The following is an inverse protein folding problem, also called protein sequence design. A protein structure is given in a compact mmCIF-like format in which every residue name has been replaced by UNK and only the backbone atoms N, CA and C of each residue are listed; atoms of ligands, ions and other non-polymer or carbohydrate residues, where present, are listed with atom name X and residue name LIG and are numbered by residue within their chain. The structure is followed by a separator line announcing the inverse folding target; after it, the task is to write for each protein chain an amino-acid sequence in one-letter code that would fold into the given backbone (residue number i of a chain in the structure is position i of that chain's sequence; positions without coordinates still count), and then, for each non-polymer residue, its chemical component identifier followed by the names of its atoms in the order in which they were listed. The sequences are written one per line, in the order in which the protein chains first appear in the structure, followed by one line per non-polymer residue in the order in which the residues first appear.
data_IF_359205207432
#
_entry.id   IF_359205207432
#
_cell.length_a   1.000
_cell.length_b   1.000
_cell.length_c   1.000
_cell.angle_alpha   90.00
_cell.angle_beta   90.00
_cell.angle_gamma   90.00
#
_symmetry.space_group_name_H-M   'P 1'
#
loop_
_entity.id
_entity.type
_entity.pdbx_description
1 polymer ?
#
# COMPACT_ATOMS: atom_id res chain seq x y z
N UNK A 1 19.16 46.16 4.33
CA UNK A 1 19.23 46.29 5.66
C UNK A 1 18.31 47.60 6.39
N UNK A 2 17.52 47.82 7.23
CA UNK A 2 17.22 49.12 7.69
C UNK A 2 16.90 48.98 9.39
N UNK A 3 17.71 49.45 10.28
CA UNK A 3 17.34 49.38 11.87
C UNK A 3 17.18 50.88 12.09
N UNK A 4 15.89 50.45 12.38
CA UNK A 4 15.13 51.55 13.96
C UNK A 4 14.33 51.32 14.68
N UNK A 5 14.27 51.78 16.12
CA UNK A 5 13.51 51.74 16.95
C UNK A 5 13.73 50.79 17.96
N UNK A 6 14.98 49.87 17.72
CA UNK A 6 15.42 48.85 18.27
C UNK A 6 14.95 47.42 17.48
N UNK A 7 14.25 47.89 16.06
CA UNK A 7 13.55 46.54 14.91
C UNK A 7 15.08 46.66 14.13
N UNK A 8 15.49 45.44 13.28
CA UNK A 8 16.26 45.21 12.49
C UNK A 8 14.61 44.40 11.21
N UNK A 9 15.18 45.42 10.06
CA UNK A 9 14.17 44.69 8.76
C UNK A 9 14.75 44.74 7.74
N UNK A 10 15.00 43.17 7.42
CA UNK A 10 15.54 43.16 6.54
C UNK A 10 14.47 42.88 5.35
N UNK A 11 14.91 43.29 3.88
CA UNK A 11 14.25 42.48 2.71
C UNK A 11 14.82 41.84 2.00
N UNK A 12 14.57 40.54 1.83
CA UNK A 12 15.09 39.52 1.34
C UNK A 12 14.20 39.42 0.02
N UNK A 13 14.82 39.97 -1.27
CA UNK A 13 14.64 40.47 -2.70
C UNK A 13 14.86 39.06 -3.38
N UNK A 14 15.96 38.13 -3.23
CA UNK A 14 16.48 36.98 -3.88
C UNK A 14 16.78 36.04 -2.78
N UNK A 15 17.02 35.17 -3.08
CA UNK A 15 17.72 33.78 -2.44
C UNK A 15 17.62 32.48 -2.25
N UNK A 16 18.58 31.75 -2.52
CA UNK A 16 18.59 30.00 -3.36
C UNK A 16 19.50 29.63 -1.98
N UNK A 17 18.56 28.27 -1.34
CA UNK A 17 19.09 27.59 -0.35
C UNK A 17 19.25 26.13 -0.88
N UNK A 18 20.07 25.23 -0.13
CA UNK A 18 20.07 23.82 -0.84
C UNK A 18 20.14 23.14 0.72
N UNK A 19 18.90 22.59 1.20
CA UNK A 19 18.88 21.72 2.26
C UNK A 19 18.85 20.46 2.25
N UNK A 20 19.53 19.52 2.41
CA UNK A 20 19.26 18.43 2.66
C UNK A 20 19.22 17.87 1.18
N UNK A 21 20.05 18.26 -0.03
CA UNK A 21 20.03 18.18 -1.61
C UNK A 21 18.68 18.72 -2.00
N UNK A 22 17.58 19.25 -1.73
CA UNK A 22 16.22 20.07 -1.84
C UNK A 22 17.03 21.79 -2.19
N UNK A 23 16.80 22.12 -3.51
CA UNK A 23 16.90 23.13 -3.82
C UNK A 23 15.42 24.39 -3.88
N UNK A 24 15.82 25.26 -3.17
CA UNK A 24 14.67 26.19 -2.74
C UNK A 24 15.18 27.26 -3.13
N UNK A 25 14.26 28.36 -3.78
CA UNK A 25 14.57 29.68 -3.82
C UNK A 25 13.33 30.45 -3.45
N UNK A 26 13.68 31.91 -3.05
CA UNK A 26 12.90 32.91 -2.80
C UNK A 26 12.18 33.37 -4.12
N UNK A 27 10.79 33.24 -4.22
CA UNK A 27 9.98 33.62 -5.14
C UNK A 27 9.59 35.00 -5.52
N UNK A 28 9.36 35.69 -4.19
CA UNK A 28 8.67 36.70 -4.33
C UNK A 28 9.71 37.46 -3.03
N UNK A 29 9.87 38.87 -3.48
CA UNK A 29 10.22 39.60 -2.37
C UNK A 29 9.70 39.30 -1.02
N UNK A 30 10.11 39.43 0.16
CA UNK A 30 9.63 39.32 1.45
C UNK A 30 10.83 39.77 2.36
N UNK A 31 9.24 40.80 3.22
CA UNK A 31 10.43 41.14 4.51
C UNK A 31 10.71 39.95 5.89
N UNK A 32 11.51 40.12 6.51
CA UNK A 32 12.10 39.91 7.55
C UNK A 32 12.04 40.97 8.75
N UNK A 33 11.44 41.09 10.13
CA UNK A 33 11.80 41.73 10.90
C UNK A 33 11.78 41.33 12.29
N UNK A 34 13.42 41.42 12.96
CA UNK A 34 14.07 40.96 14.12
C UNK A 34 13.66 42.30 14.83
N UNK A 35 12.89 41.72 16.29
CA UNK A 35 13.04 43.23 17.00
C UNK A 35 13.09 41.90 18.83
N UNK A 36 12.98 42.44 19.68
CA UNK A 36 13.61 42.20 21.32
C UNK A 36 13.63 40.18 20.94
N UNK A 37 14.47 40.21 20.32
CA UNK A 37 15.03 38.42 19.70
C UNK A 37 13.84 37.46 19.29
N UNK A 38 13.09 38.21 18.77
CA UNK A 38 11.57 37.48 17.89
C UNK A 38 12.28 37.82 16.16
N UNK A 39 11.80 36.98 15.46
CA UNK A 39 12.07 37.64 13.98
C UNK A 39 10.46 36.98 13.55
N UNK A 40 10.33 37.92 13.20
CA UNK A 40 8.83 38.26 12.37
C UNK A 40 9.17 37.71 11.14
N UNK A 41 8.15 36.97 10.24
CA UNK A 41 8.48 36.64 8.79
C UNK A 41 6.58 37.25 8.35
N UNK A 42 6.68 37.89 7.38
CA UNK A 42 4.90 38.74 7.05
C UNK A 42 4.91 37.30 6.38
N UNK A 43 5.47 37.22 5.27
CA UNK A 43 5.48 36.16 3.98
C UNK A 43 6.29 36.16 3.55
N UNK A 44 6.78 34.50 3.30
CA UNK A 44 8.17 34.29 3.01
C UNK A 44 7.82 33.08 1.49
N UNK A 45 7.38 33.55 0.30
CA UNK A 45 7.09 32.43 -0.65
C UNK A 45 8.63 31.71 -1.40
N UNK A 46 8.62 30.32 -1.37
CA UNK A 46 9.63 29.74 -1.78
C UNK A 46 9.26 28.84 -3.22
N UNK A 47 10.02 28.76 -4.01
CA UNK A 47 9.85 28.02 -5.01
C UNK A 47 10.68 26.46 -4.70
N UNK A 48 9.68 25.41 -5.00
CA UNK A 48 10.64 23.96 -4.37
C UNK A 48 10.23 23.13 -5.71
N UNK A 49 10.94 23.09 -6.14
CA UNK A 49 10.70 22.05 -7.42
C UNK A 49 9.90 22.19 -8.28
N UNK A 50 9.18 23.57 -8.78
CA UNK A 50 8.18 23.63 -9.60
C UNK A 50 6.89 24.12 -8.45
N UNK A 51 6.78 23.19 -7.39
CA UNK A 51 6.42 23.98 -6.17
C UNK A 51 6.27 25.11 -5.61
N UNK A 52 5.22 25.62 -4.70
CA UNK A 52 5.13 26.46 -3.48
C UNK A 52 5.14 26.16 -2.48
N UNK A 53 6.25 26.92 -1.42
CA UNK A 53 5.86 26.79 -0.05
C UNK A 53 5.82 28.10 0.56
N UNK A 54 4.69 28.87 0.61
CA UNK A 54 4.16 30.12 1.60
C UNK A 54 4.45 29.95 3.56
N UNK A 55 5.03 30.64 3.70
CA UNK A 55 5.60 30.49 5.35
C UNK A 55 5.29 31.80 6.00
N UNK A 56 4.55 31.71 7.32
CA UNK A 56 4.43 33.19 7.37
C UNK A 56 4.58 32.70 9.17
N UNK A 57 5.18 34.06 9.83
CA UNK A 57 4.76 33.46 11.33
C UNK A 57 6.19 34.22 11.89
N UNK A 58 6.27 33.49 13.47
CA UNK A 58 7.16 34.76 14.22
C UNK A 58 8.02 33.32 15.03
N UNK A 59 9.56 33.46 14.94
CA UNK A 59 10.34 33.11 15.80
C UNK A 59 11.13 33.31 17.00
N UNK A 60 11.23 32.71 18.03
CA UNK A 60 11.66 33.61 19.22
C UNK A 60 11.85 32.34 20.22
N UNK A 61 11.18 33.07 21.44
CA UNK A 61 11.09 31.82 22.92
C UNK A 61 10.07 30.93 22.46
N UNK A 62 9.10 31.33 21.80
CA UNK A 62 8.23 30.10 21.22
C UNK A 62 8.25 30.10 19.66
N UNK A 63 7.58 29.31 19.00
CA UNK A 63 7.40 28.84 17.58
C UNK A 63 6.02 29.53 17.24
N UNK A 64 5.40 30.06 16.27
CA UNK A 64 4.15 30.27 15.57
C UNK A 64 4.67 30.25 14.22
N UNK A 65 4.64 29.18 13.43
CA UNK A 65 5.04 29.18 12.21
C UNK A 65 3.55 28.47 11.30
N UNK A 66 3.08 29.02 10.25
CA UNK A 66 2.12 28.61 9.35
C UNK A 66 2.88 28.29 7.96
N UNK A 67 2.91 27.36 7.46
CA UNK A 67 3.27 26.96 6.02
C UNK A 67 2.05 26.70 5.11
N UNK A 68 1.63 27.01 4.18
CA UNK A 68 1.13 26.79 3.05
C UNK A 68 1.70 26.20 1.86
N UNK A 69 1.10 24.57 1.62
CA UNK A 69 2.40 23.89 0.63
C UNK A 69 1.29 23.34 -0.68
N UNK A 70 1.71 24.27 -2.01
CA UNK A 70 1.01 24.13 -3.38
C UNK A 70 1.63 23.04 -3.95
N UNK A 71 0.85 21.80 -4.44
CA UNK A 71 1.86 21.23 -5.32
C UNK A 71 3.47 21.32 -5.36
N UNK A 72 3.34 20.40 -4.31
CA UNK A 72 5.06 20.41 -3.95
C UNK A 72 5.25 19.12 -4.57
N UNK A 73 6.60 19.03 -5.63
CA UNK A 73 6.75 17.59 -5.86
C UNK A 73 6.53 16.40 -4.81
N UNK A 74 6.90 15.43 -4.89
CA UNK A 74 7.08 14.42 -4.05
C UNK A 74 8.49 13.35 -4.32
N UNK A 75 8.96 14.12 -5.37
CA UNK A 75 10.73 13.74 -6.17
C UNK A 75 11.64 14.29 -5.36
N UNK A 76 10.90 15.53 -4.41
CA UNK A 76 12.25 16.42 -3.50
C UNK A 76 11.94 15.52 -2.34
N UNK A 77 11.83 14.22 -2.12
CA UNK A 77 11.87 13.04 -0.95
C UNK A 77 13.28 12.06 -1.35
N UNK A 78 13.13 12.16 -2.60
CA UNK A 78 14.09 11.34 -3.47
C UNK A 78 15.58 11.37 -2.96
N UNK A 79 16.16 12.69 -2.49
CA UNK A 79 17.22 12.97 -1.99
C UNK A 79 17.47 12.53 -0.54
N UNK A 80 16.30 11.97 -0.22
CA UNK A 80 16.47 11.31 1.57
C UNK A 80 16.53 9.78 1.15
N UNK A 81 15.77 9.46 0.48
CA UNK A 81 15.57 7.59 -0.24
C UNK A 81 16.08 7.60 -1.23
N UNK A 82 17.48 7.01 -1.72
CA UNK A 82 17.94 6.31 -2.59
C UNK A 82 17.27 4.84 -3.39
N UNK A 83 16.09 4.82 -3.83
CA UNK A 83 15.71 4.06 -5.23
C UNK A 83 13.81 4.42 -4.30
N UNK A 84 13.70 5.35 -4.11
CA UNK A 84 11.71 5.47 -3.85
C UNK A 84 11.09 5.98 -5.00
N UNK A 85 12.02 6.79 -5.98
CA UNK A 85 11.63 7.25 -7.39
C UNK A 85 9.79 8.06 -7.02
N UNK A 86 9.97 8.65 -5.78
CA UNK A 86 8.42 8.98 -5.62
C UNK A 86 8.43 10.18 -6.43
N UNK A 87 6.62 10.25 -6.83
CA UNK A 87 6.21 10.67 -7.88
C UNK A 87 4.92 11.18 -7.36
N UNK A 88 4.65 12.40 -7.81
CA UNK A 88 3.33 13.04 -7.60
C UNK A 88 3.14 14.71 -6.85
N UNK A 89 2.70 15.07 -6.73
CA UNK A 89 2.43 16.11 -5.65
C UNK A 89 1.54 16.60 -4.11
N UNK A 90 2.45 17.13 -3.42
CA UNK A 90 1.29 17.42 -1.99
C UNK A 90 1.20 18.80 -1.89
N UNK A 91 0.20 19.21 -1.35
CA UNK A 91 -0.14 20.52 -1.01
C UNK A 91 -0.85 20.24 0.48
N UNK A 92 -0.98 21.92 1.31
CA UNK A 92 -1.36 21.43 2.50
C UNK A 92 -1.41 22.44 3.16
N UNK A 93 -1.74 22.42 4.84
CA UNK A 93 -1.34 23.05 5.66
C UNK A 93 -0.91 22.64 6.92
N UNK A 94 0.54 23.21 7.43
CA UNK A 94 1.50 22.69 8.61
C UNK A 94 1.32 24.18 9.63
N UNK A 95 1.24 23.81 10.54
CA UNK A 95 1.01 24.76 11.80
C UNK A 95 1.93 24.53 13.11
N UNK A 96 3.26 24.91 13.22
CA UNK A 96 4.28 24.51 14.10
C UNK A 96 4.59 25.81 15.14
N UNK A 97 3.91 25.41 16.62
CA UNK A 97 3.78 26.22 17.30
C UNK A 97 4.72 25.65 19.00
N UNK A 98 4.69 26.44 20.52
CA UNK A 98 5.82 25.57 21.47
C UNK A 98 7.18 26.20 21.18
N UNK A 99 7.79 25.82 22.15
CA UNK A 99 9.22 25.53 22.09
C UNK A 99 9.72 24.95 21.25
N UNK A 100 10.98 26.08 20.46
CA UNK A 100 12.02 25.31 19.49
C UNK A 100 12.73 24.06 19.95
N UNK A 101 13.10 23.73 21.46
CA UNK A 101 12.98 21.95 22.00
C UNK A 101 12.19 21.09 22.11
N UNK A 102 10.86 21.38 21.91
CA UNK A 102 9.97 20.88 21.78
C UNK A 102 8.46 21.34 21.35
N UNK A 103 8.67 21.53 19.78
CA UNK A 103 7.75 22.02 19.09
C UNK A 103 6.42 20.71 19.04
N UNK A 104 5.30 21.56 18.93
CA UNK A 104 3.75 21.04 18.65
C UNK A 104 3.72 21.51 17.21
N UNK A 105 3.15 20.31 16.24
CA UNK A 105 3.04 20.33 14.80
C UNK A 105 1.48 20.08 14.80
N UNK A 106 0.86 20.75 13.70
CA UNK A 106 -0.56 20.58 13.12
C UNK A 106 -0.33 20.26 11.48
N UNK A 107 -1.18 19.11 10.86
CA UNK A 107 -0.80 19.42 9.70
C UNK A 107 -2.14 18.88 8.98
N UNK A 108 -2.06 19.42 7.84
CA UNK A 108 -3.36 18.53 6.97
C UNK A 108 -3.09 18.61 5.61
N UNK A 109 -2.53 17.47 4.95
CA UNK A 109 -1.82 17.37 3.52
C UNK A 109 -3.03 16.74 2.36
N UNK A 110 -2.87 16.96 1.29
CA UNK A 110 -3.00 16.17 0.53
C UNK A 110 -2.28 15.62 -0.90
N UNK A 111 -1.42 14.57 -1.17
CA UNK A 111 -1.18 14.17 -1.81
C UNK A 111 -1.71 13.77 -3.22
N UNK A 112 -1.64 13.96 -4.67
CA UNK A 112 -1.66 12.94 -5.65
C UNK A 112 -1.46 12.98 -6.56
N UNK A 113 -1.54 11.39 -7.33
CA UNK A 113 -0.74 10.47 -8.00
C UNK A 113 1.34 9.81 -7.60
N UNK A 114 0.55 10.11 -6.15
CA UNK A 114 1.83 9.21 -5.26
C UNK A 114 1.57 7.99 -5.83
N UNK A 115 3.10 7.78 -6.66
CA UNK A 115 3.92 6.53 -6.66
C UNK A 115 5.30 6.75 -6.44
N UNK A 116 6.06 5.28 -6.28
CA UNK A 116 7.24 5.16 -5.87
C UNK A 116 7.53 4.16 -7.29
N UNK A 117 8.94 3.83 -6.87
CA UNK A 117 9.62 2.56 -7.46
C UNK A 117 8.85 1.00 -7.74
N UNK A 118 8.70 1.18 -6.20
CA UNK A 118 8.12 -0.61 -5.87
C UNK A 118 6.68 -0.12 -5.92
N UNK A 119 5.91 0.56 -6.21
CA UNK A 119 4.48 0.92 -6.86
C UNK A 119 3.92 0.33 -7.93
N UNK A 120 4.56 1.27 -8.84
CA UNK A 120 4.97 0.73 -10.42
C UNK A 120 5.40 -0.60 -10.54
N UNK A 121 6.58 -1.32 -9.97
CA UNK A 121 6.69 -2.19 -10.09
C UNK A 121 5.89 -3.44 -10.00
N UNK A 122 4.89 -2.88 -9.18
CA UNK A 122 3.73 -3.84 -8.57
C UNK A 122 2.51 -3.67 -9.54
N UNK A 123 2.85 -2.55 -10.49
CA UNK A 123 1.43 -2.43 -11.64
C UNK A 123 0.57 -1.16 -11.02
N UNK A 124 0.49 -0.83 -10.00
CA UNK A 124 -0.39 0.14 -8.89
C UNK A 124 -0.08 1.63 -9.96
N UNK A 125 -1.20 2.35 -10.28
CA UNK A 125 -1.42 3.64 -10.49
C UNK A 125 -1.11 4.52 -9.36
N UNK A 126 -1.40 5.67 -10.11
CA UNK A 126 -0.95 6.94 -9.10
C UNK A 126 -2.50 6.74 -7.87
N UNK A 127 -1.76 7.12 -7.05
CA UNK A 127 -2.53 6.86 -5.39
C UNK A 127 -2.88 8.39 -4.92
N UNK A 128 -4.03 8.59 -4.40
CA UNK A 128 -4.58 9.92 -3.89
C UNK A 128 -4.67 9.55 -2.26
N UNK A 129 -3.78 10.14 -1.39
CA UNK A 129 -3.70 10.37 -0.46
C UNK A 129 -4.23 11.44 1.15
N UNK A 130 -4.98 11.79 1.29
CA UNK A 130 -5.23 12.93 2.13
C UNK A 130 -4.69 12.45 3.90
N UNK A 131 -4.18 13.26 4.09
CA UNK A 131 -3.64 12.79 5.97
C UNK A 131 -4.06 14.50 6.84
N UNK A 132 -4.14 14.23 7.74
CA UNK A 132 -4.42 15.22 8.79
C UNK A 132 -3.88 14.37 10.43
N UNK A 133 -2.94 15.78 10.76
CA UNK A 133 -2.49 15.20 12.39
C UNK A 133 -1.82 15.82 13.44
N UNK A 134 -1.67 15.57 14.27
CA UNK A 134 -0.63 16.23 14.74
C UNK A 134 0.84 15.34 15.33
N UNK A 135 1.64 16.36 15.90
CA UNK A 135 3.35 15.88 16.89
C UNK A 135 2.75 16.61 17.98
N UNK A 136 3.33 15.86 18.90
CA UNK A 136 3.27 17.15 20.09
C UNK A 136 4.07 15.58 21.38
N UNK A 137 5.34 16.45 22.01
CA UNK A 137 5.87 15.63 22.75
C UNK A 137 6.24 13.63 22.36
N UNK A 138 7.15 14.14 21.44
CA UNK A 138 7.36 12.87 20.62
C UNK A 138 6.25 12.15 19.84
N UNK A 139 5.57 12.16 20.21
CA UNK A 139 4.44 11.33 19.37
C UNK A 139 3.51 12.14 18.28
N UNK A 140 3.40 11.68 17.14
CA UNK A 140 2.39 12.15 16.04
C UNK A 140 1.26 10.82 16.17
N UNK A 141 0.45 11.75 16.22
CA UNK A 141 -0.99 11.06 15.88
C UNK A 141 -1.49 11.43 14.48
N UNK A 142 -1.78 10.53 13.51
CA UNK A 142 -2.66 10.32 12.36
C UNK A 142 -3.44 10.36 11.97
N UNK A 143 -4.55 10.72 10.87
CA UNK A 143 -5.68 10.00 10.24
C UNK A 143 -5.29 9.82 8.99
N UNK A 144 -5.51 9.13 7.92
CA UNK A 144 -5.00 8.62 6.54
C UNK A 144 -6.30 8.02 5.70
N UNK A 145 -6.33 8.75 4.66
CA UNK A 145 -7.55 8.41 3.49
C UNK A 145 -6.97 8.09 2.44
N UNK A 146 -6.94 7.03 1.96
CA UNK A 146 -5.81 6.10 0.46
C UNK A 146 -6.90 6.44 -0.15
N UNK A 147 -6.95 6.32 -1.89
CA UNK A 147 -7.59 6.00 -2.98
C UNK A 147 -6.95 6.02 -4.14
N UNK A 148 -7.26 5.38 -5.20
CA UNK A 148 -7.16 5.55 -6.11
C UNK A 148 -8.70 4.93 -7.34
N UNK A 149 -7.80 5.46 -8.74
CA UNK A 149 -9.02 5.03 -9.48
C UNK A 149 -9.51 3.67 -10.11
N UNK A 150 -8.84 2.94 -9.68
CA UNK A 150 -9.39 0.93 -9.31
C UNK A 150 -10.25 0.63 -8.46
N UNK A 151 -10.57 1.66 -7.88
CA UNK A 151 -11.59 1.12 -6.83
C UNK A 151 -10.35 0.98 -5.16
N UNK A 152 -9.89 1.22 -4.99
CA UNK A 152 -8.52 1.45 -3.89
C UNK A 152 -9.81 2.39 -2.64
N UNK A 153 -9.77 2.05 -1.61
CA UNK A 153 -10.25 2.90 -0.29
C UNK A 153 -9.98 2.26 0.95
N UNK A 154 -8.46 2.64 1.13
CA UNK A 154 -8.59 2.77 2.80
C UNK A 154 -8.13 3.66 3.40
N UNK A 155 -8.84 3.86 4.54
CA UNK A 155 -9.12 4.87 6.09
C UNK A 155 -8.16 4.10 6.95
N UNK A 156 -7.39 5.20 7.68
CA UNK A 156 -7.17 4.61 9.08
C UNK A 156 -6.12 5.85 9.65
N UNK A 157 -5.23 5.04 10.41
CA UNK A 157 -4.18 6.15 11.14
C UNK A 157 -3.82 5.42 12.78
N UNK A 158 -3.79 6.69 13.40
CA UNK A 158 -2.97 5.81 14.69
C UNK A 158 -2.11 6.87 14.86
N UNK A 159 -1.17 6.12 15.85
CA UNK A 159 -0.26 6.91 16.74
C UNK A 159 1.28 5.82 16.49
N UNK A 160 2.33 6.97 16.33
CA UNK A 160 3.89 6.70 16.11
C UNK A 160 4.50 7.84 17.45
N UNK A 161 5.30 6.62 17.95
CA UNK A 161 6.14 7.47 19.13
C UNK A 161 7.49 7.37 18.59
N UNK A 162 8.64 9.03 18.69
CA UNK A 162 9.36 9.03 17.96
C UNK A 162 10.82 9.03 18.54
N UNK A 163 10.14 9.07 20.27
CA UNK A 163 11.40 8.97 21.37
C UNK A 163 11.72 7.33 21.31
N UNK A 164 13.30 6.99 21.06
CA UNK A 164 14.07 6.00 21.00
C UNK A 164 13.83 5.24 19.90
N UNK A 165 13.52 4.14 20.08
CA UNK A 165 12.49 3.20 19.05
C UNK A 165 11.57 3.47 18.55
N UNK A 166 11.50 4.14 17.28
CA UNK A 166 9.84 4.31 17.44
C UNK A 166 9.26 2.97 17.32
N UNK A 167 7.77 3.48 18.16
CA UNK A 167 6.33 2.34 18.59
C UNK A 167 5.55 2.86 17.30
N UNK A 168 5.08 1.50 16.43
CA UNK A 168 3.71 1.67 15.72
C UNK A 168 2.32 1.59 16.81
N UNK A 169 1.48 2.09 16.96
CA UNK A 169 -0.22 1.87 16.59
C UNK A 169 -1.27 2.25 15.61
N UNK A 170 -1.57 1.50 14.59
CA UNK A 170 -2.19 1.83 13.28
C UNK A 170 -3.42 0.76 13.01
N UNK A 171 -4.50 1.71 12.75
CA UNK A 171 -5.06 0.81 12.24
C UNK A 171 -5.54 1.30 10.65
N UNK A 172 -5.87 0.09 10.33
CA UNK A 172 -6.27 0.53 8.72
C UNK A 172 -7.16 -0.13 8.08
N UNK A 173 -8.57 -0.12 7.86
CA UNK A 173 -9.75 -0.32 6.98
C UNK A 173 -9.85 0.13 5.89
N UNK A 174 -10.86 -1.14 4.96
CA UNK A 174 -11.09 -0.71 3.67
C UNK A 174 -11.30 -1.38 2.81
N UNK A 175 -11.87 -0.79 1.53
CA UNK A 175 -11.58 -2.20 0.26
C UNK A 175 -10.06 -1.44 -0.07
N UNK A 176 -9.91 -3.31 -1.25
CA UNK A 176 -8.35 -3.61 -1.98
C UNK A 176 -8.49 -4.06 -3.13
N UNK A 177 -8.89 -3.27 -4.16
CA UNK A 177 -9.08 -4.17 -5.35
C UNK A 177 -7.94 -5.56 -6.09
N UNK A 178 -8.39 -6.59 -6.49
CA UNK A 178 -7.29 -7.88 -6.34
C UNK A 178 -6.59 -7.01 -7.82
N UNK A 179 -7.07 -6.16 -8.58
CA UNK A 179 -6.02 -5.91 -9.79
C UNK A 179 -4.66 -5.18 -9.20
N UNK A 180 -4.10 -4.97 -7.97
CA UNK A 180 -2.82 -4.93 -7.62
C UNK A 180 -1.98 -6.10 -7.42
N UNK A 181 -2.70 -7.43 -7.92
CA UNK A 181 -2.05 -8.71 -8.16
C UNK A 181 -1.76 -9.01 -9.29
N UNK A 182 -2.70 -8.33 -10.58
CA UNK A 182 -2.69 -8.67 -11.83
C UNK A 182 -1.73 -8.79 -12.67
N UNK A 183 -0.59 -7.86 -12.18
CA UNK A 183 0.16 -8.34 -13.42
C UNK A 183 0.94 -9.27 -12.61
N UNK A 184 1.25 -9.41 -11.17
CA UNK A 184 2.06 -10.95 -11.06
C UNK A 184 1.40 -12.15 -11.56
N UNK A 185 0.49 -12.04 -11.07
CA UNK A 185 -0.60 -13.48 -11.32
C UNK A 185 -1.06 -13.96 -13.24
N UNK A 186 -0.69 -12.54 -13.75
CA UNK A 186 -0.88 -12.94 -15.58
C UNK A 186 0.21 -13.40 -15.91
N UNK A 187 1.14 -13.25 -15.31
CA UNK A 187 2.92 -13.85 -15.45
C UNK A 187 2.71 -15.66 -15.20
N UNK A 188 1.84 -15.30 -14.23
CA UNK A 188 1.46 -17.05 -14.09
C UNK A 188 0.35 -17.63 -14.86
N UNK A 189 -0.65 -16.93 -15.99
CA UNK A 189 -1.48 -17.10 -16.61
C UNK A 189 -2.82 -17.32 -15.66
N UNK A 190 -2.82 -16.55 -14.68
CA UNK A 190 -3.85 -16.74 -13.58
C UNK A 190 -4.79 -15.01 -13.66
N UNK A 191 -5.82 -14.97 -13.78
CA UNK A 191 -6.38 -13.86 -13.80
C UNK A 191 -7.44 -13.77 -12.16
N UNK A 192 -7.25 -12.87 -11.43
CA UNK A 192 -8.20 -12.39 -9.98
C UNK A 192 -8.72 -10.80 -10.33
N UNK A 193 -10.01 -11.12 -10.15
CA UNK A 193 -10.87 -10.16 -10.55
C UNK A 193 -11.73 -10.19 -8.98
N UNK A 194 -12.29 -8.95 -8.44
CA UNK A 194 -12.85 -8.71 -7.45
C UNK A 194 -12.31 -7.57 -6.26
N UNK A 195 -12.46 -7.74 -4.84
CA UNK A 195 -12.24 -6.78 -4.04
C UNK A 195 -11.42 -7.51 -2.58
N UNK A 196 -11.34 -7.30 -1.62
CA UNK A 196 -10.44 -7.60 -0.55
C UNK A 196 -11.13 -6.51 0.15
N UNK A 197 -11.98 -6.49 1.52
CA UNK A 197 -12.28 -5.40 2.56
C UNK A 197 -11.04 -6.28 3.34
N UNK A 198 -10.35 -5.69 3.79
CA UNK A 198 -9.02 -5.24 4.96
C UNK A 198 -9.65 -4.60 6.42
N UNK A 199 -9.00 -5.32 7.35
CA UNK A 199 -8.91 -4.58 8.71
C UNK A 199 -7.93 -4.73 8.88
N UNK A 200 -6.84 -4.28 8.94
CA UNK A 200 -5.22 -5.07 9.73
C UNK A 200 -5.17 -3.50 10.64
N UNK A 201 -4.24 -3.80 11.84
CA UNK A 201 -3.53 -3.72 13.10
C UNK A 201 -2.34 -3.70 12.66
N UNK A 202 -1.30 -2.49 13.21
CA UNK A 202 0.35 -2.46 13.12
C UNK A 202 0.42 -2.41 14.69
N UNK A 203 1.42 -3.21 15.18
CA UNK A 203 1.57 -2.91 16.79
C UNK A 203 3.27 -3.01 16.84
N UNK A 204 3.40 -2.33 18.24
CA UNK A 204 4.87 -2.51 18.27
C UNK A 204 6.04 -1.62 17.48
N UNK A 205 7.36 -2.24 18.11
CA UNK A 205 8.51 -1.72 17.40
C UNK A 205 8.50 -1.40 15.90
N UNK A 206 8.84 -0.44 15.38
CA UNK A 206 8.67 -0.06 14.02
C UNK A 206 9.87 -1.15 13.43
N UNK A 207 10.96 -1.83 14.03
CA UNK A 207 11.75 -2.42 13.72
C UNK A 207 10.99 -4.56 13.62
N UNK A 208 10.37 -4.15 14.29
CA UNK A 208 9.84 -5.74 14.67
C UNK A 208 7.99 -5.28 14.55
N UNK A 209 7.51 -5.00 13.69
CA UNK A 209 5.41 -4.66 14.02
C UNK A 209 5.37 -6.08 14.15
N UNK A 210 4.20 -5.91 14.51
CA UNK A 210 3.43 -7.22 14.78
C UNK A 210 1.61 -6.97 14.26
N UNK A 211 1.91 -7.47 13.05
CA UNK A 211 0.70 -7.65 12.40
C UNK A 211 -0.18 -8.35 12.63
N UNK A 212 -1.74 -7.58 12.67
CA UNK A 212 -2.94 -8.32 13.34
C UNK A 212 -3.52 -7.85 12.34
N UNK A 213 -5.16 -8.29 12.15
CA UNK A 213 -6.37 -8.28 11.80
C UNK A 213 -7.15 -9.05 10.94
N UNK A 214 -8.03 -8.57 9.86
CA UNK A 214 -8.93 -9.65 9.09
C UNK A 214 -8.95 -8.80 7.98
N UNK A 215 -9.24 -10.23 6.67
CA UNK A 215 -9.09 -10.20 5.07
C UNK A 215 -10.57 -10.74 5.04
N UNK A 216 -11.20 -10.56 4.01
CA UNK A 216 -12.46 -11.13 3.73
C UNK A 216 -12.62 -10.46 2.09
N UNK A 217 -13.22 -11.44 1.41
CA UNK A 217 -13.94 -11.12 0.10
C UNK A 217 -14.87 -11.86 -0.20
N UNK A 218 -15.74 -11.41 -1.22
CA UNK A 218 -17.06 -11.78 -1.51
C UNK A 218 -17.40 -11.89 -2.78
N UNK A 219 -17.60 -12.69 -3.63
CA UNK A 219 -18.10 -12.56 -4.81
C UNK A 219 -16.65 -12.14 -6.20
N UNK A 220 -15.56 -12.54 -5.53
CA UNK A 220 -14.42 -12.48 -6.62
C UNK A 220 -14.33 -13.93 -7.29
N UNK A 221 -13.37 -13.88 -8.53
CA UNK A 221 -13.40 -14.54 -9.56
C UNK A 221 -12.07 -14.87 -10.30
N UNK A 222 -11.59 -16.30 -9.95
CA UNK A 222 -9.99 -16.51 -10.60
C UNK A 222 -10.30 -16.92 -11.60
N UNK A 223 -9.73 -17.29 -12.85
CA UNK A 223 -9.61 -17.39 -13.82
C UNK A 223 -8.29 -17.91 -14.45
N UNK A 224 -7.92 -19.45 -14.67
CA UNK A 224 -6.32 -20.18 -14.97
C UNK A 224 -6.53 -20.41 -16.27
N UNK A 225 -6.33 -19.10 -17.18
CA UNK A 225 -6.31 -19.32 -18.78
C UNK A 225 -5.68 -20.74 -19.45
N UNK A 226 -4.37 -21.79 -18.60
CA UNK A 226 -3.54 -22.49 -19.33
C UNK A 226 -4.84 -23.55 -19.27
N UNK A 227 -5.74 -23.80 -18.03
CA UNK A 227 -6.79 -25.27 -18.29
C UNK A 227 -8.12 -25.01 -18.61
N UNK A 228 -8.62 -22.94 -18.33
CA UNK A 228 -9.49 -22.55 -19.07
C UNK A 228 -10.50 -22.65 -17.94
N UNK A 229 -10.19 -23.39 -16.56
CA UNK A 229 -10.78 -23.38 -15.54
C UNK A 229 -11.34 -21.99 -14.48
N UNK A 230 -12.32 -21.70 -14.85
CA UNK A 230 -12.49 -20.06 -13.40
C UNK A 230 -12.96 -20.89 -12.16
N UNK A 231 -12.91 -20.36 -11.30
CA UNK A 231 -13.87 -20.36 -9.68
C UNK A 231 -14.11 -19.19 -9.51
N UNK A 232 -15.77 -19.42 -9.46
CA UNK A 232 -16.63 -17.81 -9.28
C UNK A 232 -16.88 -17.86 -7.61
N UNK A 233 -17.57 -16.98 -7.88
CA UNK A 233 -18.03 -16.14 -6.30
C UNK A 233 -17.45 -16.48 -5.22
N UNK A 234 -15.94 -16.62 -5.10
CA UNK A 234 -14.81 -16.83 -4.33
C UNK A 234 -15.46 -16.06 -2.99
N UNK A 235 -15.53 -16.38 -2.13
CA UNK A 235 -15.76 -16.09 -0.78
C UNK A 235 -14.96 -16.28 0.21
N UNK A 236 -13.95 -15.55 0.95
CA UNK A 236 -13.12 -15.82 1.61
C UNK A 236 -13.05 -15.26 3.29
N UNK A 237 -12.20 -15.60 4.49
CA UNK A 237 -12.41 -15.31 5.66
C UNK A 237 -11.41 -15.30 5.94
N UNK A 238 -9.96 -14.36 6.16
CA UNK A 238 -8.86 -14.96 6.93
C UNK A 238 -8.27 -13.93 8.24
N UNK A 239 -8.30 -14.59 9.27
CA UNK A 239 -6.99 -13.58 10.32
C UNK A 239 -6.13 -13.73 9.97
N UNK A 240 -5.61 -12.67 10.38
CA UNK A 240 -4.16 -12.66 10.73
C UNK A 240 -3.58 -12.17 12.19
N UNK A 241 -2.44 -13.01 12.81
CA UNK A 241 -1.89 -13.01 13.98
C UNK A 241 -0.87 -13.09 13.92
N UNK A 242 0.18 -13.27 15.00
CA UNK A 242 1.38 -13.94 15.53
C UNK A 242 2.21 -14.27 14.17
N UNK A 243 2.24 -13.40 13.16
CA UNK A 243 3.32 -13.93 12.35
C UNK A 243 1.99 -14.67 11.21
N UNK A 244 0.90 -15.60 11.16
CA UNK A 244 0.64 -16.53 10.23
C UNK A 244 -0.83 -15.93 9.80
N UNK A 245 -1.34 -16.04 8.75
CA UNK A 245 -2.77 -15.83 7.86
C UNK A 245 -3.08 -17.22 8.23
N UNK A 246 -4.27 -17.64 8.74
CA UNK A 246 -5.28 -18.48 8.99
C UNK A 246 -6.29 -18.43 8.00
N UNK A 247 -6.79 -19.15 7.26
CA UNK A 247 -8.13 -19.53 6.47
C UNK A 247 -8.90 -19.77 7.42
N UNK A 248 -9.69 -19.13 7.62
CA UNK A 248 -11.08 -20.02 8.79
C UNK A 248 -11.99 -20.57 7.74
N UNK A 249 -12.34 -19.86 6.27
CA UNK A 249 -12.48 -20.65 5.41
C UNK A 249 -12.26 -19.71 4.01
N UNK A 250 -12.19 -20.60 2.97
CA UNK A 250 -12.39 -20.38 1.74
C UNK A 250 -13.61 -20.95 0.85
N UNK A 251 -14.09 -20.68 -0.21
CA UNK A 251 -15.12 -21.15 -0.76
C UNK A 251 -15.23 -20.90 -2.20
N UNK A 252 -15.60 -21.57 -3.60
CA UNK A 252 -15.95 -21.20 -4.68
C UNK A 252 -16.59 -22.07 -5.36
N UNK A 253 -17.52 -21.84 -6.57
CA UNK A 253 -18.32 -22.06 -7.43
C UNK A 253 -16.95 -22.58 -8.97
N UNK A 254 -17.01 -23.88 -8.83
CA UNK A 254 -16.62 -23.96 -10.91
C UNK A 254 -17.22 -23.79 -11.56
N UNK A 255 -16.31 -23.36 -12.80
CA UNK A 255 -17.31 -22.81 -14.31
C UNK A 255 -17.85 -23.69 -14.69
N UNK A 256 -17.07 -25.54 -14.65
CA UNK A 256 -17.55 -26.51 -15.04
C UNK A 256 -18.59 -27.22 -13.96
N UNK A 257 -18.86 -27.05 -13.33
CA UNK A 257 -19.88 -27.38 -12.27
C UNK A 257 -19.11 -27.86 -11.07
N UNK A 258 -19.82 -27.90 -9.63
CA UNK A 258 -18.82 -28.32 -8.15
C UNK A 258 -18.45 -27.39 -7.62
N UNK A 259 -17.99 -27.50 -6.58
CA UNK A 259 -17.77 -26.39 -5.21
C UNK A 259 -16.11 -26.81 -4.65
N UNK A 260 -15.75 -25.96 -4.74
CA UNK A 260 -14.59 -25.48 -4.19
C UNK A 260 -14.42 -25.25 -2.11
N UNK A 261 -13.80 -25.78 -1.48
CA UNK A 261 -13.34 -25.14 -0.15
C UNK A 261 -12.01 -25.15 0.26
N UNK A 262 -11.56 -24.59 1.18
CA UNK A 262 -10.23 -24.35 1.64
C UNK A 262 -10.07 -23.79 3.00
N UNK A 263 -9.25 -24.27 3.70
CA UNK A 263 -8.62 -23.93 4.97
C UNK A 263 -7.38 -24.07 5.30
N UNK A 264 -6.93 -23.29 6.26
CA UNK A 264 -5.64 -23.39 6.92
C UNK A 264 -4.80 -22.39 7.10
N UNK A 265 -3.51 -22.70 7.19
CA UNK A 265 -2.51 -21.42 7.69
C UNK A 265 -1.41 -21.19 6.55
N UNK A 266 -0.99 -20.18 6.63
CA UNK A 266 0.31 -19.85 5.75
C UNK A 266 0.75 -18.99 6.72
N UNK A 267 2.49 -18.63 6.82
CA UNK A 267 3.48 -18.07 7.89
C UNK A 267 3.16 -16.58 6.69
N UNK A 268 3.86 -15.34 7.66
CA UNK A 268 3.60 -14.10 6.38
C UNK A 268 5.32 -13.65 6.47
N UNK A 269 6.12 -14.54 7.32
CA UNK A 269 7.57 -13.94 7.08
C UNK A 269 8.12 -14.22 5.40
N UNK A 270 8.39 -13.53 4.89
CA UNK A 270 9.04 -13.94 3.42
C UNK A 270 10.19 -14.88 3.42
N UNK A 271 11.32 -14.17 4.93
CA UNK A 271 12.49 -15.16 4.85
C UNK A 271 12.36 -16.71 5.06
N UNK A 272 10.78 -17.07 5.26
CA UNK A 272 10.41 -18.44 5.20
C UNK A 272 10.04 -18.86 4.03
N UNK A 273 9.86 -18.16 2.84
CA UNK A 273 9.06 -18.40 2.09
C UNK A 273 8.07 -18.86 1.65
N UNK A 274 7.14 -18.07 2.98
CA UNK A 274 5.63 -18.29 2.98
C UNK A 274 5.23 -20.13 3.67
N UNK A 275 5.44 -20.70 4.33
CA UNK A 275 5.33 -22.04 4.46
C UNK A 275 3.72 -22.11 4.73
N UNK A 276 3.10 -22.95 4.40
CA UNK A 276 1.85 -23.27 4.21
C UNK A 276 1.31 -24.84 4.99
N UNK A 277 0.16 -24.80 5.70
CA UNK A 277 -0.53 -26.07 5.79
C UNK A 277 -1.92 -25.95 5.21
N UNK A 278 -2.39 -25.93 3.91
CA UNK A 278 -3.86 -25.81 3.51
C UNK A 278 -4.27 -27.38 3.48
N UNK A 279 -5.48 -27.24 3.58
CA UNK A 279 -6.30 -28.31 3.43
C UNK A 279 -7.54 -28.01 2.47
N UNK A 280 -7.37 -28.70 1.06
CA UNK A 280 -8.63 -28.22 0.27
C UNK A 280 -9.26 -28.97 0.04
N UNK A 281 -10.93 -29.13 -0.16
CA UNK A 281 -12.19 -29.91 -0.93
C UNK A 281 -12.46 -29.48 -1.86
N UNK A 282 -12.31 -30.33 -3.08
CA UNK A 282 -12.93 -30.31 -4.11
C UNK A 282 -14.55 -31.70 -4.39
N UNK A 283 -15.57 -30.69 -4.40
CA UNK A 283 -16.84 -31.94 -4.35
C UNK A 283 -17.27 -31.40 -5.81
N UNK A 284 -17.76 -32.66 -6.64
CA UNK A 284 -18.48 -32.74 -7.61
C UNK A 284 -17.90 -31.60 -8.92
N UNK A 285 -16.58 -31.60 -9.02
CA UNK A 285 -16.10 -31.05 -9.73
C UNK A 285 -15.89 -31.59 -11.56
N UNK A 286 -15.70 -30.98 -12.68
CA UNK A 286 -16.12 -31.53 -13.57
C UNK A 286 -14.63 -31.01 -14.35
N UNK A 287 -13.84 -31.96 -14.66
CA UNK A 287 -12.80 -31.34 -15.63
C UNK A 287 -13.24 -32.07 -16.97
N UNK A 288 -12.82 -31.16 -17.83
CA UNK A 288 -12.79 -31.15 -19.78
C UNK A 288 -11.83 -30.60 -19.88
N UNK A 289 -10.90 -31.30 -21.36
CA UNK A 289 -9.52 -30.46 -22.01
C UNK A 289 -9.74 -30.50 -23.12
N UNK A 290 -11.32 -30.32 -23.63
CA UNK A 290 -12.16 -29.87 -24.54
C UNK A 290 -11.70 -30.88 -26.01
N UNK A 291 -10.90 -31.75 -25.65
CA UNK A 291 -10.83 -32.91 -26.77
C UNK A 291 -11.13 -34.03 -26.68
N UNK A 292 -10.20 -34.89 -25.86
CA UNK A 292 -10.16 -36.25 -25.09
C UNK A 292 -11.08 -36.55 -23.96
N UNK A 293 -10.85 -35.93 -23.26
CA UNK A 293 -11.05 -36.81 -21.70
C UNK A 293 -12.16 -35.31 -21.29
N UNK A 294 -13.28 -36.12 -20.14
CA UNK A 294 -13.98 -35.58 -19.57
C UNK A 294 -14.53 -36.48 -18.22
N UNK A 295 -13.99 -35.99 -17.16
CA UNK A 295 -14.65 -36.81 -15.84
C UNK A 295 -14.92 -35.90 -14.82
N UNK A 296 -16.11 -36.51 -13.68
CA UNK A 296 -16.21 -35.61 -12.56
C UNK A 296 -15.31 -36.54 -11.73
N UNK A 297 -14.71 -35.62 -10.66
CA UNK A 297 -13.78 -35.38 -9.64
C UNK A 297 -14.52 -34.66 -8.41
N UNK A 298 -14.17 -35.33 -7.44
CA UNK A 298 -13.85 -34.94 -6.00
C UNK A 298 -12.60 -35.45 -5.31
N UNK A 299 -12.48 -34.74 -4.32
CA UNK A 299 -10.88 -34.79 -3.82
C UNK A 299 -10.93 -34.15 -2.43
N UNK A 300 -9.85 -34.79 -2.19
CA UNK A 300 -9.25 -33.83 -0.46
C UNK A 300 -7.86 -33.96 -0.67
N UNK A 301 -7.20 -32.88 -1.32
CA UNK A 301 -6.11 -32.32 -0.98
C UNK A 301 -4.97 -31.35 -0.03
N UNK A 302 -3.92 -31.81 0.49
CA UNK A 302 -3.10 -31.34 1.20
C UNK A 302 -2.10 -30.23 0.57
N UNK A 303 -1.70 -28.90 0.88
CA UNK A 303 -0.22 -28.41 0.64
C UNK A 303 0.04 -27.90 1.43
N UNK A 304 1.69 -28.17 2.09
CA UNK A 304 2.43 -28.21 2.97
C UNK A 304 3.66 -27.60 2.58
N UNK A 305 4.83 -26.53 3.37
CA UNK A 305 5.58 -25.93 3.27
C UNK A 305 5.77 -24.48 2.40
N UNK A 306 7.05 -24.48 1.91
CA UNK A 306 7.36 -23.08 1.63
C UNK A 306 6.54 -22.65 0.04
N UNK A 307 5.33 -22.11 -0.20
CA UNK A 307 4.34 -22.19 -1.04
C UNK A 307 5.25 -21.29 -2.27
N UNK A 308 6.42 -20.79 -2.29
CA UNK A 308 7.28 -19.91 -3.52
C UNK A 308 8.81 -19.91 -3.77
N UNK A 309 8.90 -21.83 -3.32
CA UNK A 309 10.05 -22.71 -3.68
C UNK A 309 9.81 -23.88 -4.17
N UNK A 310 9.14 -24.47 -2.95
CA UNK A 310 8.83 -26.10 -3.33
C UNK A 310 7.69 -26.61 -2.61
N UNK A 311 6.25 -26.06 -2.87
CA UNK A 311 5.43 -26.94 -1.81
C UNK A 311 5.21 -27.95 -2.34
N UNK A 312 5.05 -28.74 -1.33
CA UNK A 312 4.72 -30.24 -1.35
C UNK A 312 2.55 -29.95 -1.45
N UNK A 313 2.53 -31.14 -2.45
CA UNK A 313 0.49 -31.12 -3.00
C UNK A 313 0.76 -32.77 -2.94
N UNK A 314 -0.06 -33.01 -1.39
CA UNK A 314 -0.41 -34.07 -2.04
C UNK A 314 -2.06 -34.55 -1.33
N UNK A 315 -2.87 -35.63 -1.71
CA UNK A 315 -3.96 -35.58 -1.65
C UNK A 315 -4.52 -37.24 -2.43
N UNK A 316 -5.99 -37.34 -2.39
CA UNK A 316 -6.65 -38.59 -3.42
C UNK A 316 -7.59 -37.83 -3.83
N UNK A 317 -7.62 -37.86 -5.60
CA UNK A 317 -8.61 -37.49 -6.07
C UNK A 317 -9.46 -38.47 -6.73
N UNK A 318 -10.52 -38.44 -6.53
CA UNK A 318 -11.34 -40.05 -6.84
C UNK A 318 -12.10 -39.49 -8.39
N UNK A 319 -12.47 -40.27 -9.09
CA UNK A 319 -12.75 -39.95 -10.83
C UNK A 319 -14.03 -40.69 -10.55
N UNK A 320 -15.15 -39.94 -10.35
CA UNK A 320 -16.08 -40.88 -11.18
C UNK A 320 -16.60 -40.98 -12.57
N UNK A 321 -17.41 -40.88 -13.14
CA UNK A 321 -17.90 -40.78 -14.42
C UNK A 321 -16.96 -40.35 -15.22
N UNK A 322 -15.87 -41.08 -15.93
CA UNK A 322 -14.92 -39.97 -16.67
C UNK A 322 -15.23 -41.26 -18.46
N UNK A 323 -15.07 -40.32 -19.28
CA UNK A 323 -15.77 -40.21 -20.43
C UNK A 323 -14.14 -40.27 -21.42
N UNK A 324 -13.63 -41.04 -22.13
CA UNK A 324 -12.05 -40.76 -23.03
C UNK A 324 -12.71 -40.93 -24.23
N UNK A 325 -12.45 -40.11 -25.52
CA UNK A 325 -12.98 -40.16 -26.96
C UNK A 325 -11.64 -40.49 -27.25
N UNK A 326 -11.48 -41.62 -27.69
CA UNK A 326 -10.26 -42.27 -28.79
C UNK A 326 -10.80 -41.41 -30.30
N UNK A 327 -10.00 -40.83 -31.21
CA UNK A 327 -9.87 -40.54 -32.02
C UNK A 327 -9.48 -41.42 -33.35
N UNK A 328 -10.06 -41.97 -34.02
CA UNK A 328 -10.13 -42.96 -34.98
C UNK A 328 -9.04 -42.60 -35.95
N UNK A 329 -8.69 -41.59 -36.20
CA UNK A 329 -7.59 -41.53 -37.09
C UNK A 329 -6.11 -40.48 -36.74
N UNK A 330 -4.98 -40.87 -36.51
CA UNK A 330 -3.97 -40.04 -36.30
C UNK A 330 -4.08 -38.86 -37.84
N UNK A 331 -3.26 -37.80 -37.39
CA UNK A 331 -3.05 -36.95 -39.02
C UNK A 331 -2.19 -37.86 -39.27
N UNK A 332 -2.17 -37.72 -41.15
CA UNK A 332 -1.57 -38.58 -41.75
C UNK A 332 -0.19 -37.82 -41.52
N UNK A 333 0.86 -38.40 -41.37
CA UNK A 333 2.58 -38.18 -41.68
C UNK A 333 2.51 -37.36 -42.67
N UNK A 334 2.92 -35.66 -42.46
CA UNK A 334 3.52 -35.45 -43.53
C UNK A 334 4.78 -36.31 -44.38
N UNK A 335 4.50 -36.96 -45.57
CA UNK A 335 5.07 -37.46 -46.75
C UNK A 335 6.14 -36.67 -46.53
N UNK A 336 7.34 -36.22 -46.66
CA UNK A 336 8.35 -35.77 -47.68
C UNK A 336 8.13 -34.46 -48.47
#
# INVERSE_FOLDING_TARGET
VRVANGTTTIELASGQATVQGIKAAIAQASTVSIANGTTSLDRLVLNLGGGTATVTGKVGQALDINANLARVPMSLANSFSPGLDAAGSISGTVKVSGAPASPSVAFNVDASGVQTSQTRGAGLGGMNVSSSGTFAGNKLAFEANISDGAGLGLKGGGTVTTAGTPALALDFNGKVPFSFLAAKLAAQGLGLTGTANVNVQVRGPASSPVIGGTVTTSGARLVDARSGLAVNDIAADVSIGSGVARINRLTGTLSTRGSLSASGTVGINPAQGFPADLSIKLTDGRYTDGRVVTANLGGDLTIKGPLVSAPVIAGTINLAKTVITVPEKLPGSLSA
#
